data_IF_383382403364
#
_entry.id   IF_383382403364
#
_cell.length_a   1.000
_cell.length_b   1.000
_cell.length_c   1.000
_cell.angle_alpha   90.00
_cell.angle_beta   90.00
_cell.angle_gamma   90.00
#
_symmetry.space_group_name_H-M   'P 1'
#
loop_
_entity.id
_entity.type
_entity.pdbx_description
1 polymer ?
#
# COMPACT_ATOMS: atom_id res chain seq x y z
N UNK A 1 -32.85 -16.98 46.49
CA UNK A 1 -32.00 -16.79 47.38
C UNK A 1 -30.66 -16.70 46.30
N UNK A 2 -30.19 -16.55 45.10
CA UNK A 2 -29.65 -16.00 44.18
C UNK A 2 -29.41 -14.63 43.56
N UNK A 3 -30.38 -13.65 43.91
CA UNK A 3 -30.30 -12.21 43.39
C UNK A 3 -29.51 -11.64 44.95
N UNK A 4 -29.59 -12.16 46.35
CA UNK A 4 -29.18 -12.14 47.37
C UNK A 4 -27.71 -11.92 46.86
N UNK A 5 -27.37 -13.52 46.60
CA UNK A 5 -25.77 -14.03 46.40
C UNK A 5 -24.94 -12.94 45.63
N UNK A 6 -25.79 -12.69 44.29
CA UNK A 6 -25.19 -11.64 42.90
C UNK A 6 -24.97 -10.23 43.90
N UNK A 7 -25.90 -9.81 44.75
CA UNK A 7 -25.84 -8.56 44.86
C UNK A 7 -24.87 -8.31 46.23
N UNK A 8 -24.64 -9.49 47.00
CA UNK A 8 -23.89 -9.44 47.74
C UNK A 8 -21.97 -9.32 47.40
N UNK A 9 -22.09 -9.96 46.30
CA UNK A 9 -20.69 -10.12 45.13
C UNK A 9 -20.37 -9.04 44.91
N UNK A 10 -21.31 -8.14 44.19
CA UNK A 10 -21.15 -6.94 43.40
C UNK A 10 -21.06 -5.96 44.64
N UNK A 11 -21.47 -5.89 45.84
CA UNK A 11 -20.75 -5.02 46.96
C UNK A 11 -19.60 -5.68 47.33
N UNK A 12 -19.28 -6.81 47.27
CA UNK A 12 -17.92 -6.69 47.70
C UNK A 12 -16.54 -6.10 46.83
N UNK A 13 -17.16 -6.33 45.80
CA UNK A 13 -16.45 -5.98 44.79
C UNK A 13 -16.49 -4.37 44.53
N UNK A 14 -17.20 -3.74 44.81
CA UNK A 14 -17.37 -2.35 45.19
C UNK A 14 -16.09 -1.87 46.02
N UNK A 15 -16.31 -2.12 47.49
CA UNK A 15 -15.43 -2.17 48.93
C UNK A 15 -14.56 -2.78 48.22
N UNK A 16 -14.14 -3.36 47.71
CA UNK A 16 -12.72 -3.68 47.19
C UNK A 16 -12.19 -2.57 46.32
N UNK A 17 -12.96 -2.13 45.31
CA UNK A 17 -12.56 -1.08 44.69
C UNK A 17 -12.29 0.41 45.10
N UNK A 18 -13.12 0.66 46.36
CA UNK A 18 -12.58 1.73 47.04
C UNK A 18 -11.72 1.68 48.01
N UNK A 19 -11.70 0.74 48.67
CA UNK A 19 -10.40 0.59 49.21
C UNK A 19 -8.86 0.61 48.26
N UNK A 20 -8.92 -0.09 47.27
CA UNK A 20 -8.04 0.43 45.73
C UNK A 20 -7.39 2.14 45.59
N UNK A 21 -8.92 2.90 45.13
CA UNK A 21 -8.85 4.01 45.49
C UNK A 21 -8.42 4.83 46.86
N UNK A 22 -8.96 4.28 47.32
CA UNK A 22 -8.44 5.03 48.97
C UNK A 22 -6.89 4.78 49.60
N UNK A 23 -6.16 3.78 49.18
CA UNK A 23 -4.63 3.23 49.35
C UNK A 23 -4.13 4.55 48.07
N UNK A 24 -4.55 4.17 47.15
CA UNK A 24 -4.19 5.03 45.47
C UNK A 24 -3.63 6.19 45.87
N UNK A 25 -4.94 7.25 46.84
CA UNK A 25 -5.06 8.13 47.01
C UNK A 25 -3.98 8.70 48.12
N UNK A 26 -3.63 7.75 49.13
CA UNK A 26 -3.00 7.66 50.38
C UNK A 26 -1.51 7.99 50.06
N UNK A 27 -1.34 6.98 49.26
CA UNK A 27 -0.27 7.06 48.40
C UNK A 27 0.34 7.97 47.48
N UNK A 28 -0.32 8.76 47.12
CA UNK A 28 -0.38 9.97 46.21
C UNK A 28 -0.56 11.33 46.80
N UNK A 29 -0.46 11.54 47.99
CA UNK A 29 -1.20 12.22 48.91
C UNK A 29 -2.49 13.33 47.95
N UNK A 30 -3.29 12.74 47.52
CA UNK A 30 -4.56 13.36 47.13
C UNK A 30 -5.23 13.96 48.23
N UNK A 31 -5.55 14.72 48.38
CA UNK A 31 -6.27 15.53 49.49
C UNK A 31 -7.30 16.39 49.22
N UNK A 32 -7.95 16.56 47.93
CA UNK A 32 -9.32 17.15 47.16
C UNK A 32 -9.39 16.45 45.77
N UNK A 33 -10.48 15.79 45.87
CA UNK A 33 -11.21 14.83 45.06
C UNK A 33 -11.52 15.59 43.72
N UNK A 34 -11.50 15.71 43.06
CA UNK A 34 -12.14 16.37 41.61
C UNK A 34 -13.70 15.97 41.32
N UNK A 35 -14.45 16.64 41.79
CA UNK A 35 -16.07 16.85 41.93
C UNK A 35 -16.65 17.28 40.64
N UNK A 36 -17.61 16.66 40.07
CA UNK A 36 -18.03 17.36 38.46
C UNK A 36 -18.17 18.92 38.46
N UNK A 37 -18.17 19.90 39.60
CA UNK A 37 -17.80 21.05 39.04
C UNK A 37 -16.53 21.71 39.04
N UNK A 38 -15.65 21.03 39.44
CA UNK A 38 -14.48 20.96 39.46
C UNK A 38 -13.00 21.55 38.08
N UNK A 39 -12.78 22.26 37.80
CA UNK A 39 -12.56 23.17 36.40
C UNK A 39 -11.61 22.33 36.43
N UNK A 40 -10.47 21.64 36.54
CA UNK A 40 -9.82 20.10 36.09
C UNK A 40 -10.39 19.23 35.83
N UNK A 41 -11.19 18.88 36.87
CA UNK A 41 -12.69 18.04 35.97
C UNK A 41 -13.42 17.92 34.70
N UNK A 42 -13.61 19.35 34.58
CA UNK A 42 -14.22 19.55 33.46
C UNK A 42 -13.38 19.38 32.62
N UNK A 43 -11.62 19.96 32.67
CA UNK A 43 -11.04 20.38 31.24
C UNK A 43 -10.85 18.69 30.98
N UNK A 44 -10.23 18.38 31.85
CA UNK A 44 -9.93 16.76 32.06
C UNK A 44 -10.89 15.89 30.78
N UNK A 45 -12.30 15.93 31.26
CA UNK A 45 -13.67 15.37 30.73
C UNK A 45 -13.71 15.92 29.45
N UNK A 46 -13.31 16.70 28.67
CA UNK A 46 -13.73 18.05 27.41
C UNK A 46 -11.87 17.05 26.76
N UNK A 47 -10.80 17.12 27.56
CA UNK A 47 -9.74 16.42 26.59
C UNK A 47 -9.74 14.93 26.37
N UNK A 48 -10.59 14.19 27.34
CA UNK A 48 -11.18 12.80 26.91
C UNK A 48 -11.76 12.78 25.54
N UNK A 49 -12.96 13.65 25.78
CA UNK A 49 -13.87 13.70 24.61
C UNK A 49 -13.14 14.10 23.28
N UNK A 50 -12.34 15.06 23.36
CA UNK A 50 -11.17 15.47 22.05
C UNK A 50 -10.43 14.13 21.45
N UNK A 51 -9.65 13.56 22.67
CA UNK A 51 -9.03 12.38 22.44
C UNK A 51 -9.36 10.89 21.84
N UNK A 52 -10.93 10.95 22.67
CA UNK A 52 -11.51 9.76 21.97
C UNK A 52 -12.34 10.39 20.86
N UNK A 53 -12.37 11.49 20.06
CA UNK A 53 -12.98 11.85 18.61
C UNK A 53 -11.55 11.62 17.86
N UNK A 54 -10.67 12.37 18.15
CA UNK A 54 -9.31 11.67 17.03
C UNK A 54 -9.15 10.61 17.15
N UNK A 55 -9.17 9.45 18.67
CA UNK A 55 -9.10 7.94 17.28
C UNK A 55 -9.95 7.53 16.73
N UNK A 56 -11.31 8.11 16.89
CA UNK A 56 -11.74 7.35 16.03
C UNK A 56 -11.79 7.89 14.53
N UNK A 57 -10.95 8.83 13.96
CA UNK A 57 -10.76 9.75 13.14
C UNK A 57 -9.86 8.82 12.31
N UNK A 58 -8.52 8.72 13.65
CA UNK A 58 -7.84 7.63 12.98
C UNK A 58 -7.68 6.28 12.91
N UNK A 59 -8.42 5.89 13.21
CA UNK A 59 -9.29 4.79 13.12
C UNK A 59 -9.84 4.20 12.09
N UNK A 60 -10.85 5.23 11.45
CA UNK A 60 -11.07 5.56 10.62
C UNK A 60 -10.03 5.88 9.38
N UNK A 61 -9.70 6.36 9.57
CA UNK A 61 -8.28 6.87 8.35
C UNK A 61 -7.89 5.50 8.14
N UNK A 62 -7.21 5.13 9.06
CA UNK A 62 -6.23 3.86 8.55
C UNK A 62 -6.93 2.57 7.99
N UNK A 63 -8.36 2.11 8.63
CA UNK A 63 -8.96 1.25 8.00
C UNK A 63 -9.49 1.55 5.97
N UNK A 64 -9.35 2.83 5.80
CA UNK A 64 -9.69 3.19 4.72
C UNK A 64 -8.36 3.44 4.01
N UNK A 65 -7.25 3.91 4.08
CA UNK A 65 -6.32 3.83 4.07
C UNK A 65 -5.80 2.27 3.44
N UNK A 66 -5.48 1.54 4.29
CA UNK A 66 -5.47 0.17 4.37
C UNK A 66 -6.58 -0.43 3.25
N UNK A 67 -7.63 -0.34 3.01
CA UNK A 67 -8.53 -0.63 1.80
C UNK A 67 -8.38 -0.37 0.90
N UNK A 68 -7.77 0.84 0.27
CA UNK A 68 -7.44 1.26 -0.77
C UNK A 68 -6.12 0.70 -1.44
N UNK A 69 -5.34 0.55 -0.34
CA UNK A 69 -3.73 -0.61 -0.50
C UNK A 69 -4.05 -1.97 -0.64
N UNK A 70 -5.35 -2.49 -0.02
CA UNK A 70 -6.03 -3.53 -0.78
C UNK A 70 -6.40 -3.63 -2.31
N UNK A 71 -6.97 -2.59 -2.55
CA UNK A 71 -7.47 -2.55 -3.77
C UNK A 71 -6.57 -2.25 -4.99
N UNK A 72 -5.66 -1.79 -4.57
CA UNK A 72 -4.67 -1.44 -5.59
C UNK A 72 -3.98 -2.82 -5.72
N UNK A 73 -3.60 -3.74 -4.78
CA UNK A 73 -3.14 -4.89 -4.80
C UNK A 73 -4.28 -5.92 -5.54
N UNK A 74 -5.78 -6.37 -5.53
CA UNK A 74 -6.59 -6.77 -5.77
C UNK A 74 -6.73 -6.16 -7.68
N UNK A 75 -6.89 -5.31 -8.00
CA UNK A 75 -6.07 -4.71 -9.56
C UNK A 75 -4.98 -5.21 -10.17
N UNK A 76 -3.73 -5.98 -9.60
CA UNK A 76 -2.89 -6.59 -10.25
C UNK A 76 -3.34 -7.48 -11.46
N UNK A 77 -2.98 -7.54 -11.95
CA UNK A 77 -2.65 -8.58 -13.16
C UNK A 77 -1.89 -9.67 -12.77
N UNK A 78 -2.16 -11.05 -13.27
CA UNK A 78 -1.31 -12.41 -12.57
C UNK A 78 -1.61 -12.88 -11.15
N UNK A 79 -2.60 -12.32 -10.28
CA UNK A 79 -3.10 -12.78 -9.29
C UNK A 79 -3.71 -14.40 -9.64
N UNK A 80 -3.58 -15.15 -9.40
CA UNK A 80 -4.39 -16.76 -9.05
C UNK A 80 -5.26 -16.32 -8.51
N UNK A 81 -6.23 -17.12 -9.12
CA UNK A 81 -7.86 -17.47 -9.12
C UNK A 81 -7.98 -17.60 -6.63
N UNK A 82 -7.04 -18.39 -6.42
CA UNK A 82 -7.07 -18.67 -4.78
C UNK A 82 -7.00 -17.13 -4.27
N UNK A 83 -6.23 -16.37 -4.66
CA UNK A 83 -5.91 -15.32 -3.86
C UNK A 83 -6.67 -14.33 -4.18
N UNK A 84 -7.57 -14.09 -5.49
CA UNK A 84 -8.25 -13.18 -5.78
C UNK A 84 -9.82 -13.55 -4.69
N UNK A 85 -9.97 -14.99 -4.27
CA UNK A 85 -10.42 -14.99 -3.44
C UNK A 85 -10.35 -14.54 -1.86
N UNK A 86 -9.22 -14.11 -1.91
CA UNK A 86 -8.45 -14.34 -0.46
C UNK A 86 -8.79 -12.47 -0.03
N UNK A 87 -8.18 -12.12 -1.28
CA UNK A 87 -8.41 -10.77 -1.59
C UNK A 87 -9.89 -9.79 -1.16
N UNK A 88 -10.98 -10.52 -1.86
CA UNK A 88 -12.23 -10.61 -2.34
C UNK A 88 -12.90 -10.75 -0.77
N UNK A 89 -12.67 -11.35 -0.18
CA UNK A 89 -13.14 -11.71 1.25
C UNK A 89 -12.14 -10.28 2.27
N UNK A 90 -11.02 -10.12 1.82
CA UNK A 90 -10.66 -9.36 2.91
C UNK A 90 -11.11 -8.17 2.45
N UNK A 91 -11.81 -7.84 1.20
CA UNK A 91 -12.52 -6.04 0.89
C UNK A 91 -13.48 -6.49 1.86
N UNK A 92 -14.21 -7.33 1.80
CA UNK A 92 -15.22 -7.37 2.19
C UNK A 92 -15.60 -7.28 3.51
N UNK A 93 -14.57 -7.85 4.36
CA UNK A 93 -14.36 -8.09 6.46
C UNK A 93 -14.02 -6.30 6.18
N UNK A 94 -12.90 -5.44 5.57
CA UNK A 94 -12.63 -4.15 5.84
C UNK A 94 -13.93 -3.42 5.72
N UNK A 95 -14.54 -3.57 4.42
CA UNK A 95 -15.78 -2.85 4.28
C UNK A 95 -16.80 -2.64 5.44
N UNK A 96 -17.08 -3.86 6.36
CA UNK A 96 -17.75 -3.96 7.23
C UNK A 96 -17.48 -3.05 8.19
N UNK A 97 -15.63 -3.26 8.61
CA UNK A 97 -14.77 -2.53 9.62
C UNK A 97 -15.11 -1.26 9.41
N UNK A 98 -14.82 -0.57 8.45
CA UNK A 98 -15.00 1.16 7.72
C UNK A 98 -16.27 1.54 7.92
N UNK A 99 -17.65 0.71 8.01
CA UNK A 99 -19.08 1.01 8.87
C UNK A 99 -19.08 0.84 10.20
N UNK A 100 -18.55 -0.08 10.39
CA UNK A 100 -18.04 0.08 12.24
C UNK A 100 -17.68 1.58 12.77
N UNK A 101 -16.62 2.08 12.54
CA UNK A 101 -15.86 2.31 12.37
C UNK A 101 -16.35 4.37 12.12
N UNK A 102 -16.84 3.87 10.86
CA UNK A 102 -17.95 4.84 10.39
C UNK A 102 -18.67 5.39 11.18
N UNK A 103 -19.94 4.55 11.90
CA UNK A 103 -20.49 4.51 12.85
C UNK A 103 -20.36 5.34 14.21
N UNK A 104 -18.65 4.93 14.43
CA UNK A 104 -18.40 5.38 15.62
C UNK A 104 -18.08 6.79 15.38
N UNK A 105 -17.32 7.23 14.20
CA UNK A 105 -17.37 8.96 14.20
C UNK A 105 -18.11 9.83 13.98
N UNK A 106 -19.56 9.17 13.33
CA UNK A 106 -20.56 9.97 12.58
C UNK A 106 -21.53 10.29 14.83
N UNK A 107 -21.04 8.84 16.07
CA UNK A 107 -21.68 8.89 16.86
C UNK A 107 -21.29 10.52 17.74
N UNK A 108 -19.86 10.47 17.75
CA UNK A 108 -18.75 11.57 18.13
C UNK A 108 -18.47 12.83 17.37
N UNK A 109 -19.28 12.98 16.10
CA UNK A 109 -18.92 14.11 15.23
C UNK A 109 -19.51 14.90 15.74
N UNK A 110 -20.99 15.28 15.75
CA UNK A 110 -22.03 15.79 16.89
C UNK A 110 -21.68 16.46 17.82
N UNK A 111 -21.07 15.85 18.76
CA UNK A 111 -20.40 16.06 20.41
C UNK A 111 -19.36 16.86 20.38
N UNK A 112 -18.96 17.28 19.30
CA UNK A 112 -17.52 18.03 19.36
C UNK A 112 -17.52 19.60 19.06
N UNK A 113 -16.63 20.54 19.77
CA UNK A 113 -17.34 22.03 19.34
C UNK A 113 -16.03 22.55 18.84
N UNK A 114 -16.01 22.88 17.47
CA UNK A 114 -17.44 23.13 16.99
C UNK A 114 -18.23 21.73 16.48
N UNK A 115 -19.74 20.94 16.23
CA UNK A 115 -20.04 20.25 15.34
C UNK A 115 -19.21 19.79 14.43
N UNK A 116 -18.82 18.53 13.96
CA UNK A 116 -18.28 18.14 12.58
C UNK A 116 -19.39 17.74 12.22
N UNK A 117 -19.38 17.16 10.79
CA UNK A 117 -20.09 16.58 9.55
C UNK A 117 -20.39 14.96 9.47
N UNK A 118 -20.87 14.97 9.83
CA UNK A 118 -21.69 13.32 9.72
C UNK A 118 -20.69 12.57 8.39
N UNK A 119 -20.16 11.40 7.47
CA UNK A 119 -19.59 11.31 6.53
C UNK A 119 -20.67 9.83 6.22
N UNK A 120 -20.97 10.38 4.78
CA UNK A 120 -21.57 8.58 3.86
C UNK A 120 -20.44 7.67 4.00
N UNK A 121 -20.65 6.31 4.07
CA UNK A 121 -20.03 5.32 3.27
C UNK A 121 -19.33 5.73 2.02
N UNK A 122 -20.48 6.08 0.94
CA UNK A 122 -19.81 6.55 -0.13
C UNK A 122 -19.17 7.35 -0.26
N UNK A 123 -19.34 8.66 0.34
CA UNK A 123 -18.10 9.89 0.56
C UNK A 123 -16.68 9.33 0.88
N UNK A 124 -16.48 8.33 2.14
CA UNK A 124 -15.64 8.08 2.22
C UNK A 124 -14.73 6.83 1.54
N UNK A 125 -15.48 6.12 0.47
CA UNK A 125 -14.95 5.15 -0.63
C UNK A 125 -14.64 6.08 -1.83
N UNK A 126 -15.44 7.28 -2.11
CA UNK A 126 -15.19 7.98 -2.99
C UNK A 126 -13.93 8.73 -2.83
N UNK A 127 -13.50 9.11 -1.93
CA UNK A 127 -12.03 9.96 -1.65
C UNK A 127 -10.59 8.64 -2.51
N UNK A 128 -10.63 8.90 -3.68
CA UNK A 128 -9.60 8.04 -4.20
C UNK A 128 -8.31 8.67 -3.60
N UNK A 129 -8.09 9.61 -3.54
CA UNK A 129 -6.65 10.32 -2.93
C UNK A 129 -7.08 10.48 -1.39
N UNK A 130 -5.51 10.95 -0.69
CA UNK A 130 -5.51 11.23 0.68
C UNK A 130 -5.62 12.36 0.79
N UNK A 131 -5.83 13.32 -0.19
CA UNK A 131 -6.45 14.67 -0.56
C UNK A 131 -7.39 15.11 -0.56
N UNK A 132 -8.34 14.16 -0.73
CA UNK A 132 -9.62 14.37 -0.04
C UNK A 132 -10.61 14.14 0.66
N UNK A 133 -9.14 13.33 1.18
CA UNK A 133 -10.10 13.03 2.22
C UNK A 133 -10.02 14.05 3.62
N UNK A 134 -11.39 15.05 3.53
CA UNK A 134 -11.35 16.14 4.72
C UNK A 134 -11.27 15.56 6.15
N UNK A 135 -11.11 14.01 6.35
CA UNK A 135 -11.32 13.75 8.01
C UNK A 135 -9.46 13.91 8.39
N UNK A 136 -8.58 14.29 7.68
CA UNK A 136 -7.29 14.81 7.86
C UNK A 136 -7.10 15.99 8.41
N UNK A 137 -7.73 16.62 8.65
CA UNK A 137 -8.31 18.14 9.08
C UNK A 137 -8.30 17.84 10.39
N UNK A 138 -8.69 16.67 11.10
CA UNK A 138 -9.31 16.10 12.66
C UNK A 138 -8.42 15.16 12.94
N UNK A 139 -7.29 14.83 12.25
CA UNK A 139 -5.85 14.55 12.92
C UNK A 139 -5.29 14.87 14.06
N UNK A 140 -4.78 14.14 15.01
CA UNK A 140 -3.88 14.64 16.05
C UNK A 140 -2.85 15.64 15.62
N UNK A 141 -2.29 15.60 14.47
CA UNK A 141 -1.01 16.19 13.90
C UNK A 141 -0.90 17.39 13.23
N UNK A 142 -2.57 17.72 13.38
CA UNK A 142 -2.67 19.06 12.07
C UNK A 142 -1.68 19.10 10.93
N UNK A 143 -2.21 17.87 10.37
CA UNK A 143 -1.66 17.16 8.94
C UNK A 143 -1.65 17.97 8.40
N UNK A 144 -2.89 18.76 7.76
CA UNK A 144 -2.86 19.42 6.63
C UNK A 144 -1.99 20.98 6.58
N UNK A 145 -1.63 21.69 8.33
CA UNK A 145 -0.74 22.40 8.38
C UNK A 145 0.48 22.27 8.33
N UNK A 146 0.77 21.12 7.88
CA UNK A 146 2.75 20.62 7.60
C UNK A 146 2.98 21.10 6.62
N UNK A 147 3.70 21.67 6.04
CA UNK A 147 4.31 22.51 4.58
C UNK A 147 4.12 21.43 3.11
N UNK A 148 4.23 20.05 3.77
CA UNK A 148 4.11 18.73 2.77
C UNK A 148 2.45 18.55 2.56
N UNK A 149 1.81 18.60 3.18
CA UNK A 149 0.26 18.96 2.50
C UNK A 149 0.12 20.03 1.47
N UNK A 150 0.62 21.05 1.24
CA UNK A 150 0.38 22.09 0.61
C UNK A 150 0.56 21.55 -0.82
N UNK A 151 -0.41 21.68 -1.77
CA UNK A 151 -0.53 20.78 -2.56
C UNK A 151 0.73 21.27 -3.33
N UNK A 152 1.00 22.75 -3.90
CA UNK A 152 2.36 23.09 -4.70
C UNK A 152 3.50 22.13 -4.17
N UNK A 153 3.90 22.41 -2.63
CA UNK A 153 4.73 21.65 -2.22
C UNK A 153 4.91 20.19 -2.06
N UNK A 154 3.80 20.06 -2.49
CA UNK A 154 3.51 17.85 -2.47
C UNK A 154 4.08 17.93 -3.98
N UNK A 155 3.28 18.51 -5.09
CA UNK A 155 4.07 18.75 -6.06
C UNK A 155 5.64 19.11 -6.42
N UNK A 156 6.05 19.78 -6.33
CA UNK A 156 7.52 19.92 -6.13
C UNK A 156 8.38 19.05 -5.43
N UNK A 157 7.80 18.61 -4.29
CA UNK A 157 8.51 16.79 -3.14
C UNK A 157 8.58 15.92 -4.34
N UNK A 158 6.94 15.46 -5.30
CA UNK A 158 7.10 14.50 -5.74
C UNK A 158 7.98 14.68 -7.14
N UNK A 159 8.05 16.07 -7.87
CA UNK A 159 9.35 16.16 -8.76
C UNK A 159 10.71 15.62 -8.09
N UNK A 160 10.74 16.45 -7.37
CA UNK A 160 12.01 15.90 -6.40
C UNK A 160 12.13 14.64 -6.43
N UNK A 161 11.56 14.02 -5.64
CA UNK A 161 12.16 12.56 -5.62
C UNK A 161 11.98 11.48 -6.38
N UNK A 162 11.45 11.99 -7.44
CA UNK A 162 10.99 10.90 -8.76
C UNK A 162 12.94 11.47 -9.63
N UNK A 163 13.24 12.80 -8.79
CA UNK A 163 14.34 13.17 -9.65
C UNK A 163 15.53 12.29 -8.67
N UNK A 164 15.37 12.14 -7.88
CA UNK A 164 16.62 11.39 -6.34
C UNK A 164 16.29 10.04 -6.89
N UNK A 165 15.10 9.54 -6.69
CA UNK A 165 15.23 8.34 -7.57
C UNK A 165 15.53 7.84 -8.31
N UNK A 166 15.19 8.56 -9.78
CA UNK A 166 15.83 8.31 -11.07
C UNK A 166 16.96 8.21 -11.11
N UNK A 167 17.84 9.10 -10.38
CA UNK A 167 19.50 9.37 -10.09
C UNK A 167 19.81 7.29 -9.47
N UNK A 168 19.28 7.37 -8.88
CA UNK A 168 19.74 5.41 -7.89
C UNK A 168 19.16 4.62 -8.72
N UNK A 169 17.77 4.65 -9.93
CA UNK A 169 17.52 3.97 -10.63
C UNK A 169 18.55 3.96 -11.67
N UNK A 170 19.46 5.03 -12.08
CA UNK A 170 20.31 4.51 -13.10
C UNK A 170 21.33 3.57 -12.51
N UNK A 171 22.19 4.01 -11.92
CA UNK A 171 23.05 3.41 -10.72
C UNK A 171 22.19 1.62 -10.64
N UNK A 172 21.37 1.21 -10.44
CA UNK A 172 20.23 -0.40 -10.06
C UNK A 172 20.29 -0.88 -11.48
N UNK A 173 20.13 0.15 -12.95
CA UNK A 173 19.67 -0.80 -13.84
C UNK A 173 20.90 -1.16 -14.44
N UNK A 174 21.97 -0.10 -14.23
CA UNK A 174 23.43 -1.00 -15.05
C UNK A 174 24.01 -1.97 -14.26
N UNK A 175 23.39 -2.31 -13.21
CA UNK A 175 23.56 -3.49 -12.58
C UNK A 175 22.56 -4.94 -13.14
N UNK A 176 21.66 -4.38 -13.48
CA UNK A 176 20.33 -5.82 -13.65
C UNK A 176 20.96 -5.56 -14.86
N UNK A 177 21.03 -4.10 -15.87
CA UNK A 177 21.53 -4.48 -17.58
C UNK A 177 22.21 -6.01 -17.39
N UNK A 178 23.24 -5.46 -16.82
CA UNK A 178 24.32 -6.25 -17.02
C UNK A 178 23.85 -7.91 -16.47
N UNK A 179 23.13 -8.47 -15.10
CA UNK A 179 22.29 -9.28 -14.82
C UNK A 179 21.35 -10.04 -15.68
N UNK A 180 20.68 -9.13 -16.72
CA UNK A 180 19.84 -9.82 -17.62
C UNK A 180 20.81 -10.29 -18.98
N UNK A 181 22.06 -9.55 -19.20
CA UNK A 181 22.68 -9.79 -20.34
C UNK A 181 23.53 -11.78 -19.88
N UNK A 182 23.85 -11.85 -18.51
CA UNK A 182 24.23 -12.66 -17.99
C UNK A 182 23.47 -14.18 -18.30
N UNK A 183 22.38 -13.73 -17.97
CA UNK A 183 21.57 -14.63 -17.47
C UNK A 183 20.99 -15.07 -19.03
N UNK A 184 20.75 -14.25 -20.12
CA UNK A 184 20.51 -14.80 -21.20
C UNK A 184 21.39 -15.41 -22.40
N UNK A 185 22.52 -14.90 -21.66
CA UNK A 185 23.57 -15.69 -22.57
C UNK A 185 24.02 -16.98 -21.55
N UNK A 186 23.83 -17.06 -20.22
CA UNK A 186 23.79 -18.54 -19.53
C UNK A 186 22.73 -19.35 -20.18
N UNK A 187 21.57 -19.04 -19.88
CA UNK A 187 20.11 -19.66 -20.59
C UNK A 187 20.65 -20.23 -21.90
N UNK A 188 21.01 -19.52 -22.78
CA UNK A 188 21.13 -20.11 -24.05
C UNK A 188 22.27 -21.22 -24.14
N UNK A 189 23.83 -20.98 -23.88
CA UNK A 189 24.35 -21.91 -22.79
C UNK A 189 24.02 -22.87 -22.75
N UNK A 190 23.05 -22.32 -21.92
CA UNK A 190 22.15 -24.27 -20.57
C UNK A 190 21.74 -24.97 -22.10
N UNK A 191 21.13 -24.57 -22.78
CA UNK A 191 20.05 -25.02 -24.10
C UNK A 191 21.04 -25.75 -24.76
N UNK A 192 21.87 -25.09 -25.18
CA UNK A 192 23.05 -25.78 -26.45
C UNK A 192 23.82 -26.72 -25.78
N UNK A 193 23.95 -26.61 -24.95
CA UNK A 193 24.74 -27.86 -24.24
C UNK A 193 23.77 -29.01 -23.82
N UNK A 194 22.51 -28.72 -23.11
CA UNK A 194 21.53 -29.94 -22.89
C UNK A 194 21.11 -30.55 -24.76
N UNK A 195 21.24 -29.71 -25.47
CA UNK A 195 20.84 -30.05 -26.80
C UNK A 195 22.07 -31.36 -27.22
N UNK A 196 23.27 -30.85 -27.04
CA UNK A 196 24.37 -31.26 -27.59
C UNK A 196 24.52 -32.85 -26.64
N UNK A 197 24.05 -32.34 -24.89
CA UNK A 197 24.04 -34.22 -24.69
C UNK A 197 23.21 -35.23 -24.76
N UNK A 198 22.11 -34.64 -25.35
CA UNK A 198 20.89 -35.33 -25.88
C UNK A 198 21.56 -36.37 -27.23
N UNK A 199 21.69 -35.54 -27.95
CA UNK A 199 22.37 -36.04 -29.50
C UNK A 199 23.55 -36.79 -28.84
N UNK A 200 24.48 -36.68 -28.05
CA UNK A 200 25.61 -37.81 -27.43
C UNK A 200 25.37 -38.77 -27.18
N UNK A 201 24.22 -38.93 -25.95
CA UNK A 201 23.30 -40.13 -26.07
C UNK A 201 22.78 -40.93 -26.64
N UNK A 202 22.41 -40.68 -27.81
CA UNK A 202 21.69 -41.35 -29.02
C UNK A 202 20.16 -41.22 -28.77
N UNK A 203 19.91 -40.13 -28.13
CA UNK A 203 18.05 -39.68 -27.76
C UNK A 203 17.86 -38.67 -29.06
N UNK A 204 18.16 -38.86 -30.08
CA UNK A 204 17.54 -38.20 -31.43
C UNK A 204 16.29 -37.91 -31.40
N UNK A 205 15.21 -38.26 -30.64
CA UNK A 205 13.84 -37.62 -31.12
C UNK A 205 13.99 -36.58 -29.60
N UNK A 206 14.80 -36.45 -28.58
CA UNK A 206 14.38 -35.63 -27.43
C UNK A 206 15.40 -34.66 -27.80
N UNK A 207 16.46 -34.70 -28.85
CA UNK A 207 17.67 -34.03 -29.45
C UNK A 207 16.89 -33.06 -30.31
N UNK A 208 15.89 -33.81 -30.86
CA UNK A 208 14.67 -32.49 -32.10
C UNK A 208 14.22 -31.76 -31.16
N UNK A 209 13.55 -31.89 -30.26
CA UNK A 209 12.45 -31.04 -29.78
C UNK A 209 13.11 -30.16 -28.94
N UNK A 210 14.30 -30.18 -28.45
CA UNK A 210 15.68 -29.53 -27.10
C UNK A 210 15.88 -28.50 -28.50
N UNK A 211 16.10 -28.94 -29.68
CA UNK A 211 16.38 -28.06 -30.90
C UNK A 211 15.48 -26.98 -30.80
N UNK A 212 14.24 -27.24 -31.36
CA UNK A 212 13.20 -26.34 -31.34
C UNK A 212 12.98 -25.76 -30.50
N UNK A 213 12.47 -26.12 -29.16
CA UNK A 213 12.85 -25.39 -27.66
C UNK A 213 14.34 -24.06 -27.71
N UNK A 214 15.49 -24.71 -28.09
CA UNK A 214 16.53 -24.13 -28.06
C UNK A 214 15.92 -22.58 -29.29
N UNK A 215 15.82 -22.67 -30.33
CA UNK A 215 15.33 -22.23 -31.71
C UNK A 215 14.25 -20.98 -31.14
N UNK A 216 13.39 -21.44 -30.83
CA UNK A 216 12.32 -20.71 -29.78
C UNK A 216 12.87 -19.41 -29.01
N UNK A 217 13.56 -19.76 -27.80
CA UNK A 217 14.38 -19.09 -26.96
C UNK A 217 15.00 -18.34 -27.08
N UNK A 218 15.97 -19.15 -27.98
CA UNK A 218 17.04 -17.94 -28.94
C UNK A 218 16.39 -16.89 -29.29
N UNK A 219 15.32 -17.04 -30.22
CA UNK A 219 15.05 -16.06 -30.78
C UNK A 219 14.32 -14.76 -29.74
N UNK A 220 14.23 -15.18 -28.90
CA UNK A 220 13.39 -14.04 -27.80
C UNK A 220 14.70 -13.51 -27.57
N UNK A 221 15.80 -14.02 -26.87
CA UNK A 221 17.19 -14.17 -26.34
C UNK A 221 17.55 -13.28 -27.13
N UNK A 222 17.33 -13.38 -28.55
CA UNK A 222 18.12 -12.24 -29.65
C UNK A 222 17.52 -10.93 -29.24
N UNK A 223 16.17 -10.92 -29.63
CA UNK A 223 15.27 -9.41 -28.67
C UNK A 223 15.37 -8.65 -27.53
N UNK A 224 16.06 -9.80 -26.70
CA UNK A 224 16.67 -9.46 -25.58
C UNK A 224 18.22 -8.57 -26.00
N UNK A 225 19.09 -9.33 -26.52
CA UNK A 225 20.25 -8.80 -26.88
C UNK A 225 20.14 -7.54 -27.72
N UNK A 226 19.53 -7.28 -29.18
CA UNK A 226 18.96 -6.19 -29.80
C UNK A 226 19.27 -5.26 -28.66
N UNK A 227 18.09 -5.16 -27.69
CA UNK A 227 17.39 -4.20 -26.38
C UNK A 227 18.25 -3.94 -25.62
N UNK A 228 19.35 -4.66 -25.36
CA UNK A 228 20.49 -4.53 -24.46
C UNK A 228 21.73 -4.07 -24.99
N UNK A 229 22.12 -4.21 -26.55
CA UNK A 229 23.22 -3.33 -27.14
C UNK A 229 22.38 -1.90 -27.63
N UNK A 230 21.35 -1.63 -27.92
CA UNK A 230 20.75 -0.64 -27.60
C UNK A 230 20.80 0.29 -26.48
N UNK A 231 20.45 -0.38 -25.36
CA UNK A 231 21.01 0.44 -24.24
C UNK A 231 22.23 0.51 -23.78
N UNK A 232 23.81 -0.27 -24.17
CA UNK A 232 24.89 -0.04 -23.93
C UNK A 232 25.12 1.44 -24.97
N UNK A 233 24.43 1.09 -26.03
CA UNK A 233 25.05 2.56 -26.62
C UNK A 233 24.36 4.08 -26.55
N UNK A 234 23.68 3.67 -25.55
CA UNK A 234 23.13 4.97 -25.14
C UNK A 234 24.03 5.98 -24.49
N UNK A 235 24.70 7.53 -25.06
CA UNK A 235 25.28 8.63 -24.13
C UNK A 235 25.00 8.55 -23.01
N UNK A 236 24.14 8.29 -21.75
CA UNK A 236 23.85 8.11 -20.34
C UNK A 236 24.27 6.75 -19.69
N UNK A 237 24.63 5.72 -20.26
CA UNK A 237 25.23 4.53 -19.96
C UNK A 237 26.43 4.51 -19.51
N UNK A 238 26.41 4.23 -17.93
CA UNK A 238 27.91 4.48 -17.04
C UNK A 238 28.01 3.21 -16.65
N UNK A 239 27.30 1.98 -16.95
CA UNK A 239 27.68 0.49 -16.36
C UNK A 239 29.04 0.03 -16.98
N UNK A 240 29.23 -1.52 -17.17
CA UNK A 240 30.08 -1.92 -17.55
C UNK A 240 29.78 -2.71 -19.37
N UNK A 241 30.24 -3.23 -19.98
CA UNK A 241 29.94 -3.00 -21.56
C UNK A 241 30.62 -4.72 -21.10
N UNK A 242 29.68 -5.24 -21.50
CA UNK A 242 30.35 -7.41 -21.73
C UNK A 242 30.70 -7.13 -23.32
N UNK A 243 32.49 -7.70 -23.36
CA UNK A 243 32.86 -7.67 -24.22
C UNK A 243 32.56 -8.28 -25.53
N UNK A 244 31.59 -8.75 -25.59
CA UNK A 244 30.95 -9.27 -26.75
C UNK A 244 30.22 -8.27 -27.54
N UNK A 245 29.86 -6.76 -26.73
CA UNK A 245 29.22 -6.07 -27.69
C UNK A 245 29.67 -5.00 -28.52
N UNK A 246 31.19 -5.29 -28.63
CA UNK A 246 31.81 -4.41 -29.26
C UNK A 246 31.81 -4.37 -31.23
N UNK A 247 30.85 -3.33 -31.56
CA UNK A 247 30.10 -2.82 -32.86
C UNK A 247 30.34 -3.84 -34.07
N UNK A 248 29.72 -3.30 -35.04
CA UNK A 248 29.37 -1.72 -35.54
C UNK A 248 27.75 -1.71 -35.93
N UNK A 249 27.83 -0.31 -35.52
CA UNK A 249 27.19 0.65 -36.73
C UNK A 249 26.25 0.19 -38.06
N UNK A 250 24.76 0.16 -37.61
CA UNK A 250 24.40 0.53 -39.14
C UNK A 250 22.54 1.50 -38.84
N UNK A 251 22.80 1.77 -39.19
CA UNK A 251 21.38 2.98 -39.06
C UNK A 251 20.11 2.34 -39.47
N UNK A 252 19.15 2.20 -38.78
CA UNK A 252 17.72 2.50 -38.74
C UNK A 252 16.64 2.93 -38.23
N UNK A 253 16.07 3.59 -39.05
CA UNK A 253 15.11 4.68 -38.73
C UNK A 253 14.26 4.79 -37.38
N UNK A 254 14.04 6.25 -36.46
CA UNK A 254 12.93 6.40 -35.73
C UNK A 254 11.67 5.69 -36.41
N UNK A 255 10.42 4.92 -35.65
CA UNK A 255 9.28 5.17 -36.13
C UNK A 255 8.42 5.08 -34.71
N UNK A 256 8.67 6.54 -33.59
CA UNK A 256 8.27 6.30 -32.74
C UNK A 256 6.27 6.38 -33.24
N UNK A 257 5.83 5.13 -32.62
CA UNK A 257 3.96 4.87 -32.62
C UNK A 257 3.74 5.52 -30.98
N UNK A 258 3.41 6.94 -30.86
CA UNK A 258 2.78 7.51 -29.96
C UNK A 258 1.63 5.93 -29.54
N UNK A 259 1.95 6.01 -28.47
CA UNK A 259 0.62 5.04 -27.70
C UNK A 259 0.04 6.04 -26.68
N UNK A 260 -1.64 6.43 -27.02
CA UNK A 260 -2.36 7.14 -25.84
C UNK A 260 -2.37 6.49 -24.54
N UNK A 261 -2.60 7.87 -23.76
CA UNK A 261 -3.28 7.61 -22.23
C UNK A 261 -4.64 6.80 -22.18
N UNK A 262 -4.34 5.97 -21.91
CA UNK A 262 -5.99 4.99 -21.61
C UNK A 262 -6.09 5.57 -20.11
N UNK A 263 -5.88 6.48 -19.58
CA UNK A 263 -5.73 6.39 -17.83
C UNK A 263 -7.23 7.22 -17.89
N UNK A 264 -8.45 6.95 -18.18
CA UNK A 264 -9.44 7.65 -17.85
C UNK A 264 -10.63 7.06 -17.65
N UNK A 265 -10.38 5.46 -18.30
CA UNK A 265 -11.72 4.77 -18.46
C UNK A 265 -12.07 3.63 -17.35
N UNK A 266 -10.52 3.43 -16.47
CA UNK A 266 -10.63 2.84 -15.15
C UNK A 266 -11.27 3.12 -14.41
N UNK A 267 -11.55 4.28 -13.71
CA UNK A 267 -11.86 5.09 -12.85
C UNK A 267 -13.45 4.69 -12.94
N UNK A 268 -14.27 4.93 -14.02
CA UNK A 268 -15.65 4.58 -14.36
C UNK A 268 -16.00 3.30 -13.92
N UNK A 269 -15.19 2.07 -13.98
CA UNK A 269 -15.15 0.88 -14.22
C UNK A 269 -15.67 0.59 -12.29
N UNK A 270 -14.94 1.72 -11.68
CA UNK A 270 -14.81 1.04 -10.01
C UNK A 270 -15.79 1.46 -9.22
N UNK A 271 -16.87 2.59 -9.78
CA UNK A 271 -18.63 2.67 -9.49
C UNK A 271 -18.94 1.40 -9.66
N UNK A 272 -19.08 0.93 -10.47
CA UNK A 272 -20.19 -0.16 -11.24
C UNK A 272 -19.55 -1.22 -9.87
N UNK A 273 -19.07 -1.50 -10.22
CA UNK A 273 -18.12 -2.79 -9.10
C UNK A 273 -18.50 -3.00 -7.79
N UNK A 274 -18.44 -1.80 -7.18
CA UNK A 274 -19.06 -1.65 -5.65
C UNK A 274 -20.85 -1.49 -5.63
N UNK A 275 -21.21 -1.64 -5.95
CA UNK A 275 -22.60 -1.81 -6.70
C UNK A 275 -23.16 -2.32 -6.52
N UNK A 276 -22.50 -3.93 -7.30
CA UNK A 276 -22.87 -4.79 -7.05
C UNK A 276 -22.21 -6.19 -6.41
N UNK A 277 -22.18 -5.76 -5.38
CA UNK A 277 -21.47 -6.39 -3.98
C UNK A 277 -22.77 -6.61 -2.65
N UNK A 278 -24.12 -6.61 -3.12
CA UNK A 278 -24.62 -6.23 -2.18
C UNK A 278 -25.30 -7.48 -2.35
#
# INVERSE_FOLDING_TARGET
>A
MAINAEYALALHRYELRLNEVANFEQNHNITEHWTWDHPQYNEALEYVRQRTFIWAVEELEGLVVQCLAELSKANLAGTGYKMQKHLSKAITRRSTTIHTALERYNKLAPRQCPPRPRLNFADVIGYSTFREFELLKYSCYNILEKPWMKPLNREMSMKFFRLVQSREEIEHLNVEVRQLQAWVDFNDDKLQMAMLTFEANGMDNMAAEMHEWYLYQHRINDIHRSHLSKIYGLMGYTGVVPSCVKDPMGNQDHNDEELDEVASDEVLRLSDTLEHMK
#
